data_IF_043107850390
#
_entry.id   IF_043107850390
#
_cell.length_a   1.000
_cell.length_b   1.000
_cell.length_c   1.000
_cell.angle_alpha   90.00
_cell.angle_beta   90.00
_cell.angle_gamma   90.00
#
_symmetry.space_group_name_H-M   'P 1'
#
loop_
_entity.id
_entity.type
_entity.pdbx_description
1 polymer ?
#
# COMPACT_ATOMS: atom_id res chain seq x y z
N UNK A 1 12.19 -45.96 37.58
CA UNK A 1 11.49 -45.09 37.22
C UNK A 1 11.18 -44.57 35.88
N UNK A 2 10.51 -44.86 34.59
CA UNK A 2 10.60 -44.54 33.54
C UNK A 2 10.31 -43.61 32.73
N UNK A 3 10.90 -42.92 32.00
CA UNK A 3 11.00 -42.33 30.79
C UNK A 3 10.25 -40.75 31.08
N UNK A 4 10.70 -39.36 30.28
CA UNK A 4 10.47 -39.21 28.77
C UNK A 4 11.55 -38.15 28.58
N UNK A 5 12.09 -38.62 27.89
CA UNK A 5 12.82 -37.78 27.15
C UNK A 5 12.31 -37.31 25.46
N UNK A 6 11.67 -35.91 26.05
CA UNK A 6 10.66 -35.76 24.36
C UNK A 6 11.31 -35.17 23.29
N UNK A 7 11.85 -35.78 22.33
CA UNK A 7 12.70 -35.42 21.50
C UNK A 7 11.23 -35.12 20.27
N UNK A 8 11.32 -33.42 20.34
CA UNK A 8 10.38 -33.24 19.26
C UNK A 8 11.31 -33.43 17.89
N UNK A 9 11.24 -34.54 16.97
CA UNK A 9 11.88 -34.61 15.94
C UNK A 9 10.39 -34.26 15.13
N UNK A 10 11.21 -32.85 14.38
CA UNK A 10 10.66 -32.38 13.50
C UNK A 10 12.12 -33.15 12.38
N UNK A 11 11.60 -33.07 10.96
CA UNK A 11 12.45 -33.44 10.04
C UNK A 11 13.62 -32.09 9.42
N UNK A 12 14.22 -31.88 10.61
CA UNK A 12 15.54 -30.73 9.90
C UNK A 12 16.26 -31.52 10.94
N UNK A 13 17.86 -31.67 10.41
CA UNK A 13 18.70 -32.40 11.13
C UNK A 13 19.38 -31.11 11.77
N UNK A 14 18.77 -30.07 12.42
CA UNK A 14 19.63 -29.49 13.37
C UNK A 14 19.27 -30.02 14.78
N UNK A 15 19.90 -30.70 15.69
CA UNK A 15 19.71 -30.66 16.92
C UNK A 15 19.89 -29.61 17.81
N UNK A 16 19.09 -29.29 18.29
CA UNK A 16 19.16 -28.14 19.62
C UNK A 16 19.19 -28.68 20.93
N UNK A 17 20.68 -29.09 21.25
CA UNK A 17 20.69 -29.13 22.66
C UNK A 17 20.80 -28.51 23.81
N UNK A 18 20.08 -28.62 25.02
CA UNK A 18 19.78 -27.56 26.33
C UNK A 18 21.37 -28.27 26.67
N UNK A 19 22.26 -27.08 26.92
CA UNK A 19 23.50 -26.64 27.47
C UNK A 19 23.18 -26.37 29.46
N UNK A 20 23.25 -26.93 30.29
CA UNK A 20 22.54 -26.63 31.67
C UNK A 20 24.20 -26.07 32.20
N UNK A 21 23.95 -24.49 32.44
CA UNK A 21 25.01 -23.70 33.62
C UNK A 21 24.33 -23.63 34.60
N UNK A 22 24.70 -24.31 35.41
CA UNK A 22 24.62 -24.23 36.98
C UNK A 22 22.97 -24.31 38.00
N UNK A 23 23.20 -24.57 39.23
CA UNK A 23 22.66 -24.84 40.13
C UNK A 23 21.56 -24.17 40.50
N UNK A 24 21.60 -22.35 40.23
CA UNK A 24 20.50 -21.48 40.65
C UNK A 24 19.49 -21.03 39.75
N UNK A 25 19.10 -21.71 39.03
CA UNK A 25 17.66 -21.55 38.35
C UNK A 25 17.68 -20.01 37.30
N UNK A 26 18.96 -19.70 36.94
CA UNK A 26 18.76 -18.62 35.89
C UNK A 26 18.82 -19.17 34.69
N UNK A 27 17.82 -18.82 33.66
CA UNK A 27 17.73 -19.09 32.64
C UNK A 27 18.74 -18.26 31.25
N UNK A 28 19.81 -18.34 30.89
CA UNK A 28 21.03 -18.10 30.42
C UNK A 28 20.13 -18.35 28.50
N UNK A 29 20.09 -17.60 28.23
CA UNK A 29 19.31 -17.16 26.61
C UNK A 29 20.40 -17.62 25.59
N UNK A 30 20.75 -18.36 25.56
CA UNK A 30 22.11 -19.05 24.50
C UNK A 30 21.98 -18.75 23.11
N UNK A 31 22.30 -18.03 22.45
CA UNK A 31 21.99 -17.56 21.10
C UNK A 31 22.96 -18.97 20.30
N UNK A 32 22.16 -19.87 19.35
CA UNK A 32 22.98 -20.70 18.85
C UNK A 32 24.00 -20.01 17.85
N UNK A 33 25.46 -20.06 17.75
CA UNK A 33 26.06 -19.49 16.58
C UNK A 33 25.80 -20.24 15.15
N UNK A 34 25.67 -19.74 14.26
CA UNK A 34 25.34 -20.71 13.11
C UNK A 34 26.81 -20.50 11.91
N UNK A 35 27.24 -21.59 11.43
CA UNK A 35 28.12 -22.02 10.31
C UNK A 35 27.44 -21.01 9.31
N UNK A 36 28.76 -20.56 8.25
CA UNK A 36 28.21 -19.53 7.18
C UNK A 36 27.18 -20.97 6.43
N UNK A 37 27.28 -22.04 6.25
CA UNK A 37 26.82 -22.81 5.35
C UNK A 37 25.12 -23.52 5.64
N UNK A 38 24.76 -22.77 6.71
CA UNK A 38 23.75 -22.53 7.31
C UNK A 38 22.80 -21.62 7.25
N UNK A 39 23.53 -20.55 7.43
CA UNK A 39 22.67 -18.88 7.49
C UNK A 39 21.55 -18.33 6.41
N UNK A 40 21.57 -19.11 5.14
CA UNK A 40 21.08 -18.97 4.53
C UNK A 40 19.42 -19.59 4.28
N UNK A 41 19.60 -21.12 5.63
CA UNK A 41 18.30 -21.96 5.76
C UNK A 41 18.05 -21.50 6.80
N UNK A 42 18.67 -20.65 7.64
CA UNK A 42 17.80 -19.98 8.77
C UNK A 42 17.00 -19.09 8.56
N UNK A 43 17.74 -17.95 7.81
CA UNK A 43 16.63 -17.26 6.99
C UNK A 43 15.86 -17.82 6.91
N UNK A 44 15.47 -18.62 5.66
CA UNK A 44 14.25 -19.08 4.86
C UNK A 44 13.20 -19.35 5.62
N UNK A 45 14.06 -20.19 6.55
CA UNK A 45 13.19 -21.34 7.58
C UNK A 45 12.19 -20.26 8.30
N UNK A 46 12.52 -18.89 8.63
CA UNK A 46 11.94 -18.06 9.80
C UNK A 46 11.70 -16.57 9.25
N UNK A 47 11.66 -16.30 7.58
CA UNK A 47 11.73 -14.94 6.75
C UNK A 47 10.54 -16.07 5.77
N UNK A 48 10.62 -17.17 5.42
CA UNK A 48 9.36 -17.71 4.79
C UNK A 48 7.95 -18.06 5.46
N UNK A 49 7.55 -17.80 6.56
CA UNK A 49 6.60 -18.27 7.78
C UNK A 49 5.54 -17.30 7.35
N UNK A 50 6.54 -15.81 7.67
CA UNK A 50 5.09 -14.71 6.97
C UNK A 50 5.93 -13.39 6.15
N UNK A 51 6.69 -13.60 5.90
CA UNK A 51 7.67 -12.41 4.84
C UNK A 51 7.72 -11.57 5.86
N UNK A 52 8.29 -11.32 6.79
CA UNK A 52 8.52 -10.16 7.00
C UNK A 52 9.26 -9.01 6.90
N UNK A 53 8.91 -8.00 7.34
CA UNK A 53 10.14 -6.92 6.59
C UNK A 53 11.56 -6.69 7.57
N UNK A 54 12.41 -5.98 7.12
CA UNK A 54 13.67 -6.19 7.16
C UNK A 54 14.16 -6.03 8.81
N UNK A 55 13.21 -4.76 9.26
CA UNK A 55 13.24 -5.21 11.01
C UNK A 55 12.89 -6.10 11.72
N UNK A 56 11.57 -6.60 11.42
CA UNK A 56 10.67 -7.49 12.26
C UNK A 56 11.55 -8.99 11.67
N UNK A 57 12.40 -9.10 10.47
CA UNK A 57 12.61 -10.44 9.76
C UNK A 57 14.46 -10.01 10.98
N UNK A 58 14.98 -9.12 11.13
CA UNK A 58 16.24 -8.80 11.84
C UNK A 58 15.72 -9.46 13.53
N UNK A 59 14.86 -9.15 14.21
CA UNK A 59 14.39 -9.20 15.65
C UNK A 59 14.13 -10.71 15.56
N UNK A 60 13.22 -10.91 15.02
CA UNK A 60 13.19 -12.84 14.75
C UNK A 60 14.31 -13.63 14.64
N UNK A 61 15.23 -13.85 13.98
CA UNK A 61 16.46 -14.11 13.82
C UNK A 61 17.21 -13.83 14.92
N UNK A 62 17.67 -12.90 15.04
CA UNK A 62 18.15 -12.15 16.19
C UNK A 62 17.71 -13.06 18.25
N UNK A 63 16.76 -13.16 17.82
CA UNK A 63 16.34 -13.57 19.34
C UNK A 63 16.51 -15.06 19.54
N UNK A 64 17.11 -15.67 18.73
CA UNK A 64 17.90 -17.34 18.90
C UNK A 64 19.06 -17.48 17.97
N UNK A 65 19.35 -16.97 17.37
CA UNK A 65 20.50 -17.00 16.46
C UNK A 65 21.71 -15.94 16.47
N UNK A 66 22.98 -16.24 16.34
CA UNK A 66 24.41 -14.75 16.26
C UNK A 66 24.99 -15.80 14.72
N UNK A 67 25.38 -15.07 14.67
CA UNK A 67 26.63 -14.90 13.13
C UNK A 67 27.52 -13.33 12.90
N UNK A 68 28.51 -13.78 12.79
CA UNK A 68 29.51 -11.94 12.57
C UNK A 68 28.33 -11.78 10.90
N UNK A 69 28.28 -10.48 10.93
CA UNK A 69 27.49 -10.12 9.87
C UNK A 69 25.97 -10.40 9.54
N UNK A 70 25.10 -10.50 10.31
CA UNK A 70 23.77 -11.23 10.81
C UNK A 70 22.90 -10.08 10.29
N UNK A 71 22.91 -9.00 10.64
CA UNK A 71 22.17 -7.88 10.36
C UNK A 71 22.31 -7.03 9.12
N UNK A 72 23.35 -7.62 8.36
CA UNK A 72 24.06 -7.36 7.15
C UNK A 72 23.14 -7.83 5.77
N UNK A 73 23.92 -9.76 6.66
CA UNK A 73 23.04 -10.36 5.65
C UNK A 73 21.47 -10.64 5.73
N UNK A 74 20.87 -10.51 6.46
CA UNK A 74 19.52 -10.75 6.67
C UNK A 74 18.74 -9.08 5.78
N UNK A 75 19.45 -7.89 5.59
CA UNK A 75 19.07 -7.11 5.00
C UNK A 75 19.01 -7.12 3.41
N UNK A 76 20.10 -8.12 3.33
CA UNK A 76 20.71 -7.94 2.11
C UNK A 76 19.82 -9.06 1.21
N UNK A 77 19.43 -10.03 1.93
CA UNK A 77 18.46 -11.46 1.82
C UNK A 77 16.72 -11.12 1.65
N UNK A 78 16.63 -10.25 2.59
CA UNK A 78 15.11 -9.73 2.19
C UNK A 78 15.00 -8.65 1.22
N UNK A 79 16.13 -7.75 0.92
CA UNK A 79 15.58 -6.84 -0.41
C UNK A 79 15.91 -7.99 -1.64
N UNK A 80 16.55 -9.04 -1.81
CA UNK A 80 16.79 -9.50 -2.65
C UNK A 80 15.48 -10.56 -3.02
N UNK A 81 14.64 -10.95 -2.40
CA UNK A 81 13.45 -12.00 -2.20
C UNK A 81 12.99 -11.29 -2.96
N UNK A 82 12.54 -11.47 -4.07
CA UNK A 82 11.54 -10.86 -4.90
C UNK A 82 10.22 -10.92 -5.23
N UNK A 83 9.64 -11.74 -4.23
CA UNK A 83 7.79 -11.74 -4.86
C UNK A 83 7.44 -10.66 -4.16
N UNK A 84 7.95 -10.09 -2.49
CA UNK A 84 7.31 -9.33 -1.24
C UNK A 84 7.83 -8.21 -1.27
N UNK A 85 9.01 -7.37 -1.97
CA UNK A 85 8.69 -6.24 -1.76
C UNK A 85 8.15 -5.28 -3.04
N UNK A 86 7.49 -5.74 -3.99
CA UNK A 86 6.43 -5.52 -4.74
C UNK A 86 4.69 -5.07 -4.39
N UNK A 87 4.51 -5.86 -3.27
CA UNK A 87 3.61 -5.74 -2.61
C UNK A 87 3.43 -5.28 -1.04
N UNK A 88 4.56 -4.87 -0.36
CA UNK A 88 4.97 -3.71 0.48
C UNK A 88 4.12 -2.69 0.25
N UNK A 89 3.45 -2.14 0.92
CA UNK A 89 2.87 -1.06 1.06
C UNK A 89 3.69 0.39 0.80
N UNK A 90 3.75 1.26 -0.65
CA UNK A 90 4.58 1.86 -0.30
C UNK A 90 4.77 3.06 0.62
N UNK A 91 5.12 3.39 1.47
CA UNK A 91 5.02 4.63 2.63
C UNK A 91 5.90 5.66 1.90
N UNK A 92 6.35 6.04 1.24
CA UNK A 92 7.19 7.15 0.94
C UNK A 92 6.94 7.33 -0.87
N UNK A 93 5.74 7.95 -0.79
CA UNK A 93 5.27 8.47 -2.46
C UNK A 93 6.42 9.72 -2.55
N UNK A 94 7.03 9.61 -3.76
CA UNK A 94 8.06 11.59 -4.24
C UNK A 94 6.37 11.74 -4.60
N UNK A 95 6.37 12.80 -4.02
CA UNK A 95 5.02 13.66 -4.47
C UNK A 95 5.74 14.72 -5.09
N UNK A 96 5.11 14.55 -7.13
CA UNK A 96 5.62 15.65 -7.91
C UNK A 96 5.58 17.06 -7.21
N UNK A 97 5.98 17.93 -7.56
CA UNK A 97 5.87 19.63 -7.49
C UNK A 97 4.31 19.77 -7.49
N UNK A 98 3.63 20.13 -7.10
CA UNK A 98 2.34 20.59 -7.73
C UNK A 98 2.45 21.28 -8.81
N UNK A 99 1.86 21.67 -10.06
CA UNK A 99 2.06 22.83 -11.09
C UNK A 99 0.57 23.51 -10.31
N UNK A 100 1.26 24.71 -10.65
CA UNK A 100 0.47 25.90 -10.92
C UNK A 100 -0.40 26.16 -12.25
N UNK A 101 -1.77 25.71 -12.09
CA UNK A 101 -2.17 25.95 -12.97
C UNK A 101 -2.84 27.39 -13.18
N UNK A 102 -2.49 28.45 -14.46
CA UNK A 102 -2.99 29.57 -15.04
C UNK A 102 -4.89 29.74 -14.79
N UNK A 103 -5.27 30.68 -13.78
CA UNK A 103 -6.33 30.77 -13.54
C UNK A 103 -6.80 31.79 -14.80
N UNK A 104 -7.59 31.30 -15.84
CA UNK A 104 -8.40 32.08 -16.69
C UNK A 104 -8.39 33.55 -16.70
N UNK A 105 -8.36 34.92 -17.63
CA UNK A 105 -8.64 35.86 -17.10
C UNK A 105 -10.10 36.41 -17.36
N UNK A 106 -10.97 35.41 -18.47
CA UNK A 106 -12.10 35.98 -18.49
C UNK A 106 -12.93 34.96 -17.93
N UNK A 107 -14.12 35.47 -17.47
CA UNK A 107 -15.71 34.51 -17.07
C UNK A 107 -15.67 33.52 -17.98
N UNK A 108 -16.22 31.84 -17.56
CA UNK A 108 -16.75 30.99 -18.44
C UNK A 108 -15.85 30.50 -19.26
N UNK A 109 -14.12 31.00 -19.54
CA UNK A 109 -13.69 30.05 -20.62
C UNK A 109 -13.21 28.89 -20.22
N UNK A 110 -13.04 28.73 -18.86
CA UNK A 110 -12.62 27.44 -18.34
C UNK A 110 -13.33 26.86 -17.34
N UNK A 111 -14.15 25.53 -17.69
CA UNK A 111 -15.12 25.21 -17.05
C UNK A 111 -14.93 23.58 -16.66
N UNK A 112 -14.34 23.35 -15.13
CA UNK A 112 -14.51 22.22 -14.68
C UNK A 112 -16.12 21.03 -15.25
N UNK A 113 -15.94 20.46 -15.44
CA UNK A 113 -17.07 19.09 -15.40
C UNK A 113 -16.48 17.81 -14.76
N UNK A 114 -17.51 17.29 -14.26
CA UNK A 114 -17.78 16.49 -12.94
C UNK A 114 -19.03 15.52 -12.91
N UNK A 115 -18.86 14.53 -13.21
CA UNK A 115 -19.84 13.03 -12.47
C UNK A 115 -20.22 12.64 -11.51
N UNK A 116 -21.25 13.21 -10.26
CA UNK A 116 -21.08 12.47 -9.04
C UNK A 116 -22.61 11.63 -8.93
N UNK A 117 -22.02 10.47 -8.71
CA UNK A 117 -23.45 9.15 -8.55
C UNK A 117 -22.82 8.47 -8.35
N UNK A 118 -23.26 7.07 -8.25
CA UNK A 118 -24.60 6.64 -8.22
C UNK A 118 -25.74 7.38 -6.81
N UNK A 119 -26.59 8.04 -6.69
CA UNK A 119 -27.42 8.33 -5.66
C UNK A 119 -28.61 7.44 -5.65
N UNK A 120 -28.95 7.39 -4.52
CA UNK A 120 -30.36 6.70 -4.65
C UNK A 120 -31.80 7.36 -5.61
N UNK A 121 -32.39 6.73 -6.33
CA UNK A 121 -33.20 7.17 -7.46
C UNK A 121 -34.32 8.08 -7.19
N UNK A 122 -33.83 9.64 -7.87
CA UNK A 122 -35.08 11.07 -7.42
C UNK A 122 -36.12 10.83 -8.69
N UNK A 123 -37.05 10.42 -9.04
CA UNK A 123 -37.70 10.78 -9.96
C UNK A 123 -37.21 10.15 -11.24
N UNK A 124 -36.13 9.36 -11.19
CA UNK A 124 -35.80 8.71 -12.36
C UNK A 124 -34.29 9.01 -13.04
N UNK A 125 -34.02 10.20 -11.71
CA UNK A 125 -32.80 10.35 -12.02
C UNK A 125 -31.68 9.67 -10.89
N UNK A 126 -30.42 9.57 -11.11
CA UNK A 126 -29.28 9.14 -10.42
C UNK A 126 -27.93 9.63 -10.34
N UNK A 127 -27.45 10.56 -11.07
CA UNK A 127 -26.66 11.07 -11.13
C UNK A 127 -26.58 12.71 -11.48
N UNK A 128 -25.29 13.37 -10.71
CA UNK A 128 -25.96 14.86 -10.92
C UNK A 128 -24.26 15.33 -11.76
N UNK A 129 -24.78 16.05 -13.07
CA UNK A 129 -23.62 16.77 -13.57
C UNK A 129 -23.30 18.08 -13.10
N UNK A 130 -22.04 18.15 -12.63
CA UNK A 130 -21.96 19.56 -12.34
C UNK A 130 -20.80 20.21 -13.18
N UNK A 131 -21.06 21.61 -12.93
CA UNK A 131 -20.10 22.20 -13.67
C UNK A 131 -19.48 23.46 -13.41
N UNK A 132 -18.23 23.85 -13.00
CA UNK A 132 -17.66 24.61 -12.22
C UNK A 132 -16.49 25.56 -13.02
N UNK A 133 -17.09 27.10 -12.68
CA UNK A 133 -16.38 27.68 -14.04
C UNK A 133 -15.26 28.29 -12.84
N UNK A 134 -13.83 28.03 -13.29
CA UNK A 134 -12.70 28.17 -13.08
C UNK A 134 -12.12 29.29 -12.29
N UNK A 135 -12.56 30.49 -12.94
CA UNK A 135 -12.43 31.68 -12.47
C UNK A 135 -13.56 31.92 -11.34
N UNK A 136 -14.57 32.85 -11.64
CA UNK A 136 -15.30 32.89 -10.93
C UNK A 136 -15.68 31.75 -9.79
N UNK A 137 -15.54 30.84 -10.08
CA UNK A 137 -16.51 29.61 -8.68
C UNK A 137 -17.57 29.22 -9.60
N UNK A 138 -18.14 29.80 -10.44
CA UNK A 138 -20.06 29.22 -10.19
C UNK A 138 -20.17 28.44 -10.39
N UNK A 139 -21.02 27.82 -9.99
CA UNK A 139 -21.47 25.91 -9.85
C UNK A 139 -22.71 25.93 -10.54
N UNK A 140 -22.87 24.88 -11.73
CA UNK A 140 -23.79 24.64 -12.21
C UNK A 140 -24.36 23.02 -12.01
N UNK A 141 -25.43 22.66 -11.81
CA UNK A 141 -25.77 21.12 -11.37
C UNK A 141 -27.23 20.91 -12.26
N UNK A 142 -26.57 19.73 -13.00
CA UNK A 142 -27.93 18.83 -13.46
C UNK A 142 -28.03 17.69 -13.70
N UNK A 143 -29.41 17.09 -13.27
CA UNK A 143 -29.88 15.99 -12.38
C UNK A 143 -29.78 14.94 -14.00
N UNK A 144 -29.01 13.98 -14.21
CA UNK A 144 -29.32 13.24 -15.19
C UNK A 144 -29.53 11.76 -14.79
N UNK A 145 -30.41 10.80 -15.60
CA UNK A 145 -30.89 9.62 -15.46
C UNK A 145 -29.84 8.90 -16.14
N UNK A 146 -28.77 9.29 -16.70
CA UNK A 146 -27.73 8.03 -17.21
C UNK A 146 -26.11 9.03 -17.07
N UNK A 147 -25.37 8.25 -17.55
CA UNK A 147 -24.00 9.03 -17.71
C UNK A 147 -23.59 8.74 -19.16
N UNK A 148 -24.29 8.47 -20.16
CA UNK A 148 -23.71 8.36 -21.13
C UNK A 148 -23.25 9.35 -22.12
N UNK A 149 -21.88 9.63 -23.08
CA UNK A 149 -21.66 10.94 -23.78
C UNK A 149 -22.64 12.02 -24.03
N UNK A 150 -23.81 10.93 -24.82
CA UNK A 150 -24.54 11.60 -25.57
C UNK A 150 -25.55 12.60 -24.56
N UNK A 151 -26.08 12.32 -23.52
CA UNK A 151 -26.76 12.65 -22.38
C UNK A 151 -25.80 13.72 -21.48
N UNK A 152 -24.69 13.73 -21.37
CA UNK A 152 -23.78 14.55 -20.75
C UNK A 152 -23.83 15.64 -21.64
N UNK A 153 -23.62 15.86 -23.12
CA UNK A 153 -23.12 16.79 -24.15
C UNK A 153 -24.80 17.00 -24.14
N UNK A 154 -25.99 16.84 -23.88
CA UNK A 154 -27.17 17.27 -24.18
C UNK A 154 -27.01 18.54 -23.26
N UNK A 155 -27.48 17.97 -21.68
CA UNK A 155 -26.89 18.81 -20.85
C UNK A 155 -26.44 19.83 -20.50
N UNK A 156 -24.76 19.47 -20.73
CA UNK A 156 -23.66 20.59 -20.99
C UNK A 156 -23.49 21.69 -21.82
N UNK A 157 -24.57 21.46 -23.23
CA UNK A 157 -25.23 22.19 -23.96
C UNK A 157 -26.29 22.69 -23.62
N UNK A 158 -27.20 22.17 -23.19
CA UNK A 158 -28.63 22.20 -22.71
C UNK A 158 -28.66 23.76 -21.78
N UNK A 159 -27.42 23.53 -20.86
CA UNK A 159 -27.08 24.83 -19.39
C UNK A 159 -26.55 25.43 -19.45
N UNK A 160 -24.90 25.00 -19.93
CA UNK A 160 -23.89 26.01 -19.72
C UNK A 160 -23.57 26.87 -21.06
N UNK A 161 -24.09 25.76 -21.85
CA UNK A 161 -23.53 26.71 -23.28
C UNK A 161 -24.56 27.65 -23.73
N UNK A 162 -26.29 27.69 -23.40
CA UNK A 162 -27.35 28.33 -23.62
C UNK A 162 -26.96 29.43 -22.73
N UNK A 163 -26.86 29.50 -21.36
CA UNK A 163 -26.41 30.62 -20.42
C UNK A 163 -25.01 31.50 -20.58
N UNK A 164 -24.58 30.36 -20.53
CA UNK A 164 -22.59 31.26 -20.66
C UNK A 164 -22.09 31.42 -22.08
N UNK A 165 -22.49 31.11 -23.05
CA UNK A 165 -21.69 30.44 -24.22
C UNK A 165 -21.03 29.14 -24.08
N UNK A 166 -20.19 28.94 -25.28
CA UNK A 166 -19.15 27.87 -25.65
C UNK A 166 -17.88 28.51 -24.78
N UNK A 167 -17.63 27.75 -23.69
CA UNK A 167 -16.12 27.86 -23.44
C UNK A 167 -14.92 27.16 -24.20
N UNK A 168 -14.21 28.30 -23.77
CA UNK A 168 -12.37 27.97 -24.33
C UNK A 168 -11.69 26.91 -24.10
N UNK A 169 -11.84 26.37 -22.84
CA UNK A 169 -11.59 24.77 -22.39
C UNK A 169 -12.27 24.26 -21.68
N UNK A 170 -12.40 22.97 -21.23
CA UNK A 170 -13.11 21.76 -20.51
C UNK A 170 -12.11 20.82 -20.01
N UNK A 171 -12.40 21.05 -18.90
CA UNK A 171 -11.45 19.97 -17.98
C UNK A 171 -12.64 18.90 -17.25
N UNK A 172 -12.14 17.52 -17.47
CA UNK A 172 -12.84 16.23 -16.58
C UNK A 172 -11.70 15.57 -16.68
N UNK A 173 -11.58 14.23 -15.41
CA UNK A 173 -11.69 13.60 -14.80
C UNK A 173 -11.36 12.21 -16.14
#
# INVERSE_FOLDING_TARGET
MASDQGSRTTSMSLQLADVSFDVTGTSLLCHAVVPESWRQRVFDAIHGLSHPGRKPSQRLIAARFVWHGLWKDIRDWVNTYTIWPKRAKVYRHVKAPLEMFEVPEKWFDHVNVDLVGPFPPSRGVTYLLTMVDRTTRWREAVPLASTTTADVARAFIGTWVTLFGAPLDLSSD
#
